data_IF_842844567342
#
_entry.id   IF_842844567342
#
_cell.length_a   1.000
_cell.length_b   1.000
_cell.length_c   1.000
_cell.angle_alpha   90.00
_cell.angle_beta   90.00
_cell.angle_gamma   90.00
#
_symmetry.space_group_name_H-M   'P 1'
#
loop_
_entity.id
_entity.type
_entity.pdbx_description
1 polymer ?
#
# COMPACT_ATOMS: atom_id res chain seq x y z
N UNK A 1 18.46 8.58 -0.04
CA UNK A 1 17.85 8.60 0.86
C UNK A 1 17.89 9.23 2.01
N UNK A 2 19.49 10.35 2.38
CA UNK A 2 19.57 11.05 3.02
C UNK A 2 18.32 12.29 2.83
N UNK A 3 18.48 12.52 1.77
CA UNK A 3 17.50 14.14 1.38
C UNK A 3 16.08 13.73 1.93
N UNK A 4 15.88 12.33 1.53
CA UNK A 4 13.70 12.10 2.07
C UNK A 4 14.32 12.16 3.61
N UNK A 5 15.08 11.49 4.35
CA UNK A 5 15.23 11.61 5.52
C UNK A 5 15.28 13.02 6.05
N UNK A 6 15.97 13.72 5.34
CA UNK A 6 15.92 15.42 5.91
C UNK A 6 14.66 15.83 5.30
N UNK A 7 14.03 16.01 4.67
CA UNK A 7 12.71 16.38 4.59
C UNK A 7 11.50 16.00 4.95
N UNK A 8 11.57 15.10 5.34
CA UNK A 8 10.59 13.86 6.53
C UNK A 8 10.93 14.26 8.02
N UNK A 9 12.18 15.23 8.58
CA UNK A 9 12.23 15.63 9.77
C UNK A 9 11.45 17.24 9.98
N UNK A 10 10.98 17.68 8.22
CA UNK A 10 10.52 19.03 8.19
C UNK A 10 9.35 19.06 7.99
N UNK A 11 8.28 17.97 7.48
CA UNK A 11 7.25 17.40 7.08
C UNK A 11 6.54 16.84 8.17
N UNK A 12 5.45 17.88 8.29
CA UNK A 12 4.43 17.39 9.29
C UNK A 12 2.98 16.72 8.83
N UNK A 13 2.78 15.25 8.82
CA UNK A 13 1.73 14.93 8.35
C UNK A 13 0.52 15.05 9.06
N UNK A 14 -0.98 14.73 8.70
CA UNK A 14 -1.95 14.58 9.31
C UNK A 14 -1.94 13.45 10.35
N UNK A 15 -2.68 13.91 11.47
CA UNK A 15 -2.69 12.41 12.43
C UNK A 15 -3.98 11.28 12.10
N UNK A 16 -4.19 12.00 10.72
CA UNK A 16 -5.37 10.55 10.52
C UNK A 16 -4.38 9.42 9.34
N UNK A 17 -2.87 10.04 9.26
CA UNK A 17 -2.25 9.27 8.28
C UNK A 17 -1.32 8.25 8.91
N UNK A 18 -1.11 7.37 8.75
CA UNK A 18 -0.23 6.19 9.33
C UNK A 18 1.02 6.68 8.85
N UNK A 19 2.39 7.53 9.92
CA UNK A 19 3.22 8.19 9.33
C UNK A 19 4.32 7.10 8.71
N UNK A 20 4.64 7.45 7.21
CA UNK A 20 6.28 6.25 7.50
C UNK A 20 7.56 6.47 8.25
N UNK A 21 7.90 5.66 9.01
CA UNK A 21 9.33 5.86 10.00
C UNK A 21 9.95 6.51 9.47
N UNK A 22 10.39 8.13 10.45
CA UNK A 22 11.82 8.68 9.96
C UNK A 22 12.90 8.06 9.65
N UNK A 23 13.57 7.06 10.24
CA UNK A 23 14.53 6.40 10.00
C UNK A 23 14.15 4.90 8.94
N UNK A 24 13.19 5.02 7.62
CA UNK A 24 13.34 4.39 6.56
C UNK A 24 14.56 4.08 5.74
N UNK A 25 14.84 2.87 5.51
CA UNK A 25 15.87 2.28 5.01
C UNK A 25 17.25 1.83 5.81
N UNK A 26 16.96 2.31 6.79
CA UNK A 26 18.11 1.30 7.98
C UNK A 26 17.88 0.30 8.33
N UNK A 27 18.85 -0.56 8.03
CA UNK A 27 19.06 -1.99 9.04
C UNK A 27 18.16 -2.27 10.49
N UNK A 28 18.40 -0.70 11.08
CA UNK A 28 17.60 -0.92 12.65
C UNK A 28 15.67 -1.05 12.47
N UNK A 29 15.54 -0.45 11.23
CA UNK A 29 13.90 -0.36 11.31
C UNK A 29 13.29 -1.39 11.35
N UNK A 30 13.43 -2.51 11.03
CA UNK A 30 13.23 -3.38 10.37
C UNK A 30 12.30 -3.75 9.18
N UNK A 31 10.79 -4.60 9.24
CA UNK A 31 9.32 -4.41 8.49
C UNK A 31 8.67 -3.13 8.40
N UNK A 32 7.99 -2.58 7.30
CA UNK A 32 7.44 -1.52 7.62
C UNK A 32 5.90 -2.07 7.38
N UNK A 33 4.62 -1.27 7.89
CA UNK A 33 3.73 -1.51 7.49
C UNK A 33 3.16 -1.21 5.70
N UNK A 34 1.95 -2.16 5.41
CA UNK A 34 1.59 -1.48 3.96
C UNK A 34 1.08 -0.08 4.31
N UNK A 35 0.52 0.19 5.02
CA UNK A 35 0.02 1.41 5.11
C UNK A 35 1.61 2.58 5.29
N UNK A 36 2.44 2.04 6.21
CA UNK A 36 4.12 2.91 6.08
C UNK A 36 4.77 3.23 4.70
N UNK A 37 4.38 1.85 4.37
CA UNK A 37 5.03 1.87 2.90
C UNK A 37 4.36 2.56 1.57
N UNK A 38 2.60 2.65 2.16
CA UNK A 38 1.61 3.49 1.13
C UNK A 38 2.28 4.83 1.44
N UNK A 39 2.31 5.18 2.36
CA UNK A 39 2.51 6.55 3.14
C UNK A 39 4.19 7.42 2.78
N UNK A 40 4.83 6.70 2.93
CA UNK A 40 6.81 6.57 2.20
C UNK A 40 6.33 6.46 0.85
N UNK A 41 5.95 6.14 0.06
CA UNK A 41 5.70 5.98 -1.73
C UNK A 41 4.88 6.90 -1.86
N UNK A 42 3.90 7.72 -1.21
CA UNK A 42 2.72 8.65 -1.89
C UNK A 42 2.89 10.29 -1.02
N UNK A 43 3.65 10.11 -0.26
CA UNK A 43 3.61 11.34 0.21
C UNK A 43 5.35 11.86 0.48
N UNK A 44 6.33 11.36 1.31
CA UNK A 44 7.20 11.48 1.32
C UNK A 44 8.10 10.97 0.19
N UNK A 45 8.27 10.64 -0.69
CA UNK A 45 9.04 10.64 -1.89
C UNK A 45 8.62 11.53 -3.18
N UNK A 46 7.31 11.87 -2.97
CA UNK A 46 7.02 12.44 -4.28
C UNK A 46 7.53 14.27 -3.77
N UNK A 47 7.45 14.32 -2.33
CA UNK A 47 7.61 15.62 -1.91
C UNK A 47 9.06 15.77 -2.36
N UNK A 48 9.82 15.11 -1.97
CA UNK A 48 11.61 14.95 -2.09
C UNK A 48 11.78 14.84 -3.43
N UNK A 49 11.33 14.15 -3.91
CA UNK A 49 11.59 13.73 -5.50
C UNK A 49 11.42 15.11 -6.35
N UNK A 50 10.02 15.56 -6.61
CA UNK A 50 9.50 16.94 -6.71
C UNK A 50 10.53 18.34 -6.30
N UNK A 51 11.10 18.27 -5.49
CA UNK A 51 12.40 18.86 -4.89
C UNK A 51 13.12 19.02 -5.65
N UNK A 52 14.01 17.89 -5.62
CA UNK A 52 15.26 17.99 -6.54
C UNK A 52 15.58 17.57 -7.74
N UNK A 53 14.14 17.07 -8.65
CA UNK A 53 13.81 16.52 -9.75
C UNK A 53 13.05 17.54 -10.83
N UNK A 54 11.92 18.08 -10.28
CA UNK A 54 11.11 19.00 -10.85
C UNK A 54 11.14 20.04 -11.70
N UNK A 55 12.06 20.50 -11.13
CA UNK A 55 13.06 21.67 -12.14
C UNK A 55 14.06 21.25 -13.23
N UNK A 56 14.78 19.89 -12.94
CA UNK A 56 15.48 19.17 -13.93
C UNK A 56 15.46 19.21 -15.17
N UNK A 57 16.25 18.99 -16.62
CA UNK A 57 15.72 18.33 -17.58
C UNK A 57 16.71 17.06 -17.88
N UNK A 58 15.95 16.11 -18.68
CA UNK A 58 16.79 15.56 -19.22
C UNK A 58 16.15 14.01 -18.22
N UNK A 59 17.27 12.95 -18.01
CA UNK A 59 16.89 11.78 -17.32
C UNK A 59 15.90 11.61 -15.62
N UNK A 60 16.54 12.64 -15.26
CA UNK A 60 16.12 13.05 -14.18
C UNK A 60 14.46 13.60 -13.65
N UNK A 61 13.85 14.28 -14.80
CA UNK A 61 12.64 15.03 -15.20
C UNK A 61 12.16 13.29 -15.37
N UNK A 62 12.38 12.48 -16.53
CA UNK A 62 11.67 11.01 -16.83
C UNK A 62 11.49 10.17 -15.54
N UNK A 63 12.89 10.19 -15.09
CA UNK A 63 12.49 9.46 -13.65
C UNK A 63 11.54 9.86 -12.85
N UNK A 64 11.14 11.43 -12.52
CA UNK A 64 10.01 11.37 -11.88
C UNK A 64 8.92 11.76 -12.29
N UNK A 65 9.12 11.95 -13.65
CA UNK A 65 7.23 11.35 -14.12
C UNK A 65 6.88 10.18 -13.77
N UNK A 66 8.12 9.31 -14.37
CA UNK A 66 7.87 8.09 -14.64
C UNK A 66 7.21 7.21 -12.71
N UNK A 67 7.86 8.21 -11.98
CA UNK A 67 7.35 7.71 -10.59
C UNK A 67 5.98 8.21 -10.24
N UNK A 68 5.86 9.90 -10.79
CA UNK A 68 4.56 10.11 -10.52
C UNK A 68 3.39 9.44 -11.20
N UNK A 69 3.33 8.85 -12.00
CA UNK A 69 2.57 7.33 -13.23
C UNK A 69 2.54 6.63 -11.97
N UNK A 70 2.87 5.90 -11.21
CA UNK A 70 3.61 5.12 -10.48
C UNK A 70 2.16 5.37 -8.95
N UNK A 71 2.50 6.97 -8.45
CA UNK A 71 2.31 7.30 -7.29
C UNK A 71 0.53 7.85 -8.35
N UNK A 72 0.25 7.74 -9.17
CA UNK A 72 -1.49 7.74 -9.26
C UNK A 72 -2.20 6.91 -9.79
N UNK A 73 -1.31 5.89 -10.42
CA UNK A 73 -1.86 4.36 -10.46
C UNK A 73 -2.15 3.94 -8.96
N UNK A 74 -1.12 3.91 -7.67
CA UNK A 74 -1.77 3.52 -6.54
C UNK A 74 -2.68 4.58 -5.76
N UNK A 75 -2.16 5.89 -5.98
CA UNK A 75 -3.20 6.38 -5.04
C UNK A 75 -4.96 6.33 -5.60
N UNK A 76 -5.12 6.20 -6.92
CA UNK A 76 -6.06 5.67 -7.93
C UNK A 76 -7.03 4.77 -7.52
N UNK A 77 -6.27 3.49 -7.88
CA UNK A 77 -6.48 2.20 -7.05
C UNK A 77 -6.90 1.79 -5.68
N UNK A 78 -6.09 3.24 -4.88
CA UNK A 78 -6.59 2.63 -3.51
C UNK A 78 -7.65 3.95 -2.79
N UNK A 79 -8.14 4.36 -3.94
CA UNK A 79 -9.55 4.92 -3.11
C UNK A 79 -10.97 4.37 -2.68
N UNK A 80 -11.23 5.02 -1.79
CA UNK A 80 -13.11 4.29 -1.06
C UNK A 80 -14.01 4.62 -2.07
N UNK A 81 -13.83 5.13 -3.18
CA UNK A 81 -14.91 5.39 -4.31
C UNK A 81 -14.29 5.66 -5.13
N UNK A 82 -14.48 4.26 -6.58
CA UNK A 82 -14.35 4.34 -8.21
C UNK A 82 -15.31 4.45 -8.78
N UNK A 83 -14.94 5.49 -9.86
CA UNK A 83 -15.80 5.25 -11.06
C UNK A 83 -15.29 5.18 -12.28
N UNK A 84 -15.30 4.96 -14.06
CA UNK A 84 -14.75 4.55 -14.58
C UNK A 84 -13.65 5.30 -15.40
N UNK A 85 -13.59 6.40 -15.12
CA UNK A 85 -12.36 7.95 -15.37
C UNK A 85 -11.44 7.44 -14.18
N UNK A 86 -11.87 6.78 -13.04
CA UNK A 86 -10.73 6.52 -12.26
C UNK A 86 -10.32 5.37 -12.55
N UNK A 87 -10.30 4.54 -12.81
CA UNK A 87 -10.09 3.07 -14.02
C UNK A 87 -9.52 3.35 -14.82
N UNK A 88 -9.63 4.16 -15.72
CA UNK A 88 -9.48 4.75 -17.15
C UNK A 88 -8.17 5.46 -16.36
N UNK A 89 -7.46 6.48 -15.99
CA UNK A 89 -6.62 7.24 -14.87
C UNK A 89 -5.67 5.86 -14.33
N UNK A 90 -6.39 4.84 -13.64
CA UNK A 90 -5.38 3.71 -13.48
C UNK A 90 -4.62 3.11 -14.62
N UNK A 91 -5.39 2.62 -15.57
CA UNK A 91 -5.07 1.73 -16.86
C UNK A 91 -3.91 2.63 -17.25
N UNK A 92 -4.29 3.87 -17.56
CA UNK A 92 -3.10 4.57 -18.16
C UNK A 92 -2.03 4.90 -17.47
N UNK A 93 -1.48 5.13 -16.39
CA UNK A 93 -0.72 5.51 -15.25
C UNK A 93 0.06 4.30 -15.20
N UNK A 94 -0.22 3.29 -14.94
CA UNK A 94 0.39 2.02 -15.01
C UNK A 94 0.99 1.42 -16.24
N UNK A 95 0.45 2.01 -17.19
CA UNK A 95 1.07 1.32 -18.58
C UNK A 95 2.06 2.53 -18.81
N UNK A 96 1.84 3.28 -18.67
CA UNK A 96 3.09 4.42 -18.62
C UNK A 96 4.31 3.99 -17.80
N UNK A 97 4.20 3.89 -16.36
CA UNK A 97 4.80 3.44 -15.34
C UNK A 97 5.67 2.41 -15.89
N UNK A 98 5.31 1.17 -16.21
CA UNK A 98 5.45 -0.06 -16.96
C UNK A 98 6.42 0.05 -18.35
N UNK A 99 6.10 1.04 -18.98
CA UNK A 99 6.56 1.25 -20.02
C UNK A 99 8.26 2.12 -20.08
N UNK A 100 7.91 3.12 -19.27
CA UNK A 100 8.68 3.80 -18.72
C UNK A 100 9.44 3.46 -17.95
N UNK A 101 9.47 2.33 -16.90
CA UNK A 101 11.11 1.68 -16.36
C UNK A 101 11.71 0.96 -17.24
N UNK A 102 10.93 0.27 -18.01
CA UNK A 102 11.76 -0.40 -19.63
C UNK A 102 12.92 0.53 -20.21
N UNK A 103 12.26 2.37 -20.33
CA UNK A 103 12.62 2.71 -21.17
C UNK A 103 13.76 3.49 -20.53
N UNK A 104 13.57 3.51 -19.12
CA UNK A 104 14.56 4.39 -18.40
C UNK A 104 15.64 3.46 -18.06
N UNK A 105 15.48 1.93 -17.47
CA UNK A 105 16.26 0.85 -16.20
C UNK A 105 16.85 0.24 -17.57
N UNK A 106 17.62 0.24 -18.20
CA UNK A 106 17.88 -0.84 -19.13
C UNK A 106 18.21 -2.55 -18.29
N UNK A 107 18.60 -2.54 -17.16
CA UNK A 107 18.36 -3.82 -16.39
C UNK A 107 17.45 -3.97 -15.61
N UNK A 108 16.28 -3.25 -15.33
CA UNK A 108 14.64 -3.64 -15.06
C UNK A 108 14.31 -4.51 -15.56
N UNK A 109 13.88 -5.50 -14.69
CA UNK A 109 13.10 -6.98 -14.81
C UNK A 109 12.10 -6.82 -14.69
N UNK A 110 10.82 -6.79 -15.36
CA UNK A 110 9.65 -7.06 -15.34
C UNK A 110 9.11 -8.56 -14.56
N UNK A 111 9.15 -8.08 -13.22
CA UNK A 111 8.63 -9.44 -12.41
C UNK A 111 7.03 -9.41 -12.30
N UNK A 112 6.34 -10.89 -11.75
CA UNK A 112 5.00 -11.24 -11.81
C UNK A 112 3.94 -9.72 -11.80
N UNK A 113 4.44 -9.49 -10.16
CA UNK A 113 3.99 -8.15 -9.78
C UNK A 113 3.56 -6.54 -10.87
N UNK A 114 4.73 -6.63 -11.38
CA UNK A 114 4.25 -5.92 -12.96
C UNK A 114 3.24 -6.42 -13.79
N UNK A 115 3.04 -7.28 -13.92
CA UNK A 115 2.14 -7.86 -14.76
C UNK A 115 0.88 -7.68 -14.02
N UNK A 116 0.76 -8.35 -12.78
CA UNK A 116 -0.58 -8.09 -11.96
C UNK A 116 -0.89 -6.69 -11.50
N UNK A 117 -0.09 -6.28 -12.03
CA UNK A 117 -0.73 -3.98 -11.59
C UNK A 117 -1.48 -4.24 -13.00
N UNK A 118 -1.22 -4.68 -14.12
CA UNK A 118 -2.04 -4.02 -15.23
C UNK A 118 -3.70 -4.60 -14.89
N UNK A 119 -4.22 -5.52 -14.43
CA UNK A 119 -5.15 -6.35 -14.30
C UNK A 119 -5.84 -5.46 -13.04
N UNK A 120 -5.16 -5.21 -12.66
CA UNK A 120 -6.26 -3.92 -11.13
C UNK A 120 -7.52 -3.18 -11.73
N UNK A 121 -6.98 -2.92 -13.19
CA UNK A 121 -8.05 -2.12 -13.73
C UNK A 121 -9.72 -3.05 -13.87
N UNK A 122 -9.26 -4.40 -14.28
CA UNK A 122 -10.53 -5.15 -14.33
C UNK A 122 -11.27 -5.87 -13.14
N UNK A 123 -10.22 -5.66 -11.88
CA UNK A 123 -10.90 -5.91 -11.11
C UNK A 123 -11.86 -4.66 -10.51
N UNK A 124 -11.21 -3.73 -10.21
CA UNK A 124 -11.78 -2.48 -10.03
C UNK A 124 -13.44 -2.61 -10.88
N UNK A 125 -13.57 -2.70 -11.83
CA UNK A 125 -14.71 -2.83 -12.88
C UNK A 125 -15.85 -3.94 -12.46
N UNK A 126 -15.28 -5.28 -12.10
CA UNK A 126 -15.68 -6.03 -11.72
C UNK A 126 -16.06 -6.27 -10.54
N UNK A 127 -15.76 -5.66 -9.09
CA UNK A 127 -15.50 -5.64 -7.70
C UNK A 127 -15.82 -4.54 -7.22
N UNK A 128 -15.53 -3.47 -7.76
CA UNK A 128 -15.32 -1.85 -7.09
C UNK A 128 -14.36 -2.20 -6.63
N UNK A 129 -14.03 -1.02 -5.30
CA UNK A 129 -13.10 -0.82 -4.41
C UNK A 129 -11.93 -1.34 -3.81
N UNK A 130 -10.44 -1.48 -4.34
CA UNK A 130 -9.60 -2.47 -3.63
C UNK A 130 -9.89 -2.28 -1.64
N UNK A 131 -10.23 -1.48 -0.97
CA UNK A 131 -10.77 -1.27 -0.14
C UNK A 131 -11.59 -2.72 0.45
N UNK A 132 -12.64 -2.80 -0.51
CA UNK A 132 -13.70 -4.04 -0.09
C UNK A 132 -12.83 -5.32 -0.37
N UNK A 133 -12.18 -5.59 -1.07
CA UNK A 133 -11.41 -7.25 -1.75
C UNK A 133 -10.26 -7.50 -1.01
N UNK A 134 -9.44 -6.67 -0.21
CA UNK A 134 -8.12 -6.65 0.12
C UNK A 134 -8.11 -7.56 1.07
N UNK A 135 -7.21 -8.55 1.28
CA UNK A 135 -7.18 -9.04 2.89
C UNK A 135 -6.94 -8.72 4.26
N UNK A 136 -6.46 -6.85 4.19
CA UNK A 136 -6.18 -6.94 5.94
C UNK A 136 -7.47 -6.76 6.91
N UNK A 137 -8.69 -7.64 6.51
CA UNK A 137 -9.78 -8.08 7.26
C UNK A 137 -8.92 -9.44 7.84
N UNK A 138 -9.31 -10.12 6.88
CA UNK A 138 -9.08 -11.95 6.69
C UNK A 138 -7.55 -11.86 7.64
N UNK A 139 -6.60 -11.40 7.26
CA UNK A 139 -5.16 -11.17 7.87
C UNK A 139 -5.11 -10.63 9.75
N UNK A 140 -5.81 -9.71 9.97
CA UNK A 140 -6.44 -9.30 11.05
C UNK A 140 -6.88 -10.39 11.97
N UNK A 141 -7.59 -11.29 10.99
CA UNK A 141 -8.53 -12.08 12.24
C UNK A 141 -7.81 -13.54 12.22
N UNK A 142 -7.04 -13.79 10.74
CA UNK A 142 -5.86 -14.85 11.21
C UNK A 142 -5.19 -14.33 12.36
N UNK A 143 -4.86 -13.55 12.71
CA UNK A 143 -3.78 -12.97 14.31
C UNK A 143 -4.84 -13.46 15.32
N UNK A 144 -5.95 -12.50 15.39
CA UNK A 144 -6.81 -13.14 16.24
C UNK A 144 -6.92 -14.71 17.16
N UNK A 145 -7.17 -15.06 16.16
CA UNK A 145 -7.25 -16.81 15.61
C UNK A 145 -5.88 -17.50 16.41
N UNK A 146 -4.89 -16.91 15.64
CA UNK A 146 -3.70 -17.50 16.01
C UNK A 146 -3.27 -17.33 17.41
N UNK A 147 -3.84 -16.31 18.34
CA UNK A 147 -4.02 -15.73 19.92
C UNK A 147 -4.52 -16.41 20.23
N UNK A 148 -5.84 -17.54 19.96
CA UNK A 148 -6.97 -17.84 20.77
C UNK A 148 -5.89 -19.27 21.30
N UNK A 149 -6.13 -19.41 22.64
CA UNK A 149 -5.91 -20.56 23.29
C UNK A 149 -6.40 -21.43 22.95
N UNK A 150 -5.85 -22.65 22.30
CA UNK A 150 -6.38 -23.77 21.36
C UNK A 150 -5.71 -25.13 22.12
N UNK A 151 -6.49 -25.82 21.96
CA UNK A 151 -5.69 -27.67 22.47
C UNK A 151 -5.31 -28.27 21.08
N UNK A 152 -5.57 -27.92 19.96
CA UNK A 152 -5.29 -28.31 18.43
C UNK A 152 -5.83 -29.25 18.25
N UNK A 153 -6.63 -29.32 18.74
CA UNK A 153 -7.61 -31.07 18.47
C UNK A 153 -8.65 -30.46 17.26
N UNK A 154 -7.93 -31.45 16.02
CA UNK A 154 -8.96 -31.01 14.73
C UNK A 154 -10.62 -31.60 14.83
N UNK A 155 -11.77 -30.84 14.73
CA UNK A 155 -13.33 -30.97 14.85
C UNK A 155 -13.33 -30.22 16.26
N UNK A 156 -12.59 -29.86 16.73
CA UNK A 156 -12.89 -29.14 18.20
C UNK A 156 -12.45 -27.36 18.12
N UNK A 157 -11.50 -27.44 17.18
CA UNK A 157 -10.93 -25.85 16.86
C UNK A 157 -11.83 -24.97 16.39
N UNK A 158 -12.74 -25.32 15.56
CA UNK A 158 -13.53 -24.50 14.69
C UNK A 158 -14.41 -23.92 15.93
N UNK A 159 -15.35 -24.65 16.74
CA UNK A 159 -15.90 -24.66 18.25
C UNK A 159 -15.62 -23.70 19.06
N UNK A 160 -14.02 -24.26 19.52
CA UNK A 160 -13.30 -23.39 20.01
C UNK A 160 -13.51 -22.16 19.41
N UNK A 161 -12.98 -21.75 18.28
CA UNK A 161 -12.42 -20.18 17.64
C UNK A 161 -13.93 -19.49 17.67
N UNK A 162 -14.93 -20.03 17.26
CA UNK A 162 -16.19 -19.37 17.26
C UNK A 162 -16.84 -19.04 18.55
N UNK A 163 -16.30 -20.09 20.01
CA UNK A 163 -17.19 -19.46 21.14
C UNK A 163 -16.35 -18.18 21.54
N UNK A 164 -14.65 -18.65 20.88
CA UNK A 164 -14.03 -17.43 22.08
C UNK A 164 -14.69 -16.14 21.06
N UNK A 165 -14.81 -15.84 20.02
CA UNK A 165 -14.72 -15.02 19.09
C UNK A 165 -16.63 -14.10 19.48
N UNK A 166 -17.58 -15.30 20.14
CA UNK A 166 -19.00 -14.79 20.83
C UNK A 166 -18.36 -14.27 22.20
N UNK A 167 -17.95 -14.95 23.01
CA UNK A 167 -17.45 -14.87 23.93
C UNK A 167 -16.70 -13.17 24.46
N UNK A 168 -15.56 -13.07 23.52
CA UNK A 168 -15.10 -11.89 23.49
C UNK A 168 -16.02 -10.75 22.53
N UNK A 169 -16.93 -10.90 21.91
CA UNK A 169 -18.22 -9.75 21.33
C UNK A 169 -18.82 -9.17 22.20
N UNK A 170 -19.36 -10.63 22.86
CA UNK A 170 -20.39 -10.55 24.18
C UNK A 170 -19.58 -9.36 25.11
N UNK A 171 -18.84 -9.91 25.42
CA UNK A 171 -17.72 -8.94 27.08
C UNK A 171 -17.75 -7.58 26.16
N UNK A 172 -17.41 -7.08 24.73
CA UNK A 172 -16.96 -5.78 24.65
C UNK A 172 -18.39 -4.78 24.56
N UNK A 173 -19.27 -5.55 23.91
CA UNK A 173 -20.79 -5.18 24.31
C UNK A 173 -21.36 -4.96 25.87
N UNK A 174 -20.34 -5.71 26.97
CA UNK A 174 -21.00 -5.13 28.04
C UNK A 174 -19.63 -4.41 28.50
N UNK A 175 -18.75 -3.40 28.04
CA UNK A 175 -17.82 -2.30 28.69
C UNK A 175 -17.99 -1.32 27.47
N UNK A 176 -18.79 -1.41 27.08
CA UNK A 176 -19.39 0.24 26.13
C UNK A 176 -20.52 0.87 26.70
#
# INVERSE_FOLDING_TARGET
LAEIHNDMRRTVVPSWVDPAPRNLGTKERGKLSADQWFSACTINFPFTLIRLWGKKVGREADMLRNYMDLVTAVVTSSMLEINDDHIRTYEEAILRYLTGIKALYKEAEIKANHHMALHVGAFLRRFGPVHSMRTFFSERMNFVLQRTNSNSKFGELETTFMTSACRAANLRSLLQ
#
